data_IF_863091796212
#
_entry.id   IF_863091796212
#
_cell.length_a   1.000
_cell.length_b   1.000
_cell.length_c   1.000
_cell.angle_alpha   90.00
_cell.angle_beta   90.00
_cell.angle_gamma   90.00
#
_symmetry.space_group_name_H-M   'P 1'
#
loop_
_entity.id
_entity.type
_entity.pdbx_description
1 polymer ?
#
# COMPACT_ATOMS: atom_id res chain seq x y z
N UNK A 1 -22.59 -13.91 13.54
CA UNK A 1 -21.57 -13.69 13.61
C UNK A 1 -21.18 -12.46 13.66
N UNK A 2 -20.82 -11.64 14.23
CA UNK A 2 -21.41 -9.73 14.07
C UNK A 2 -19.60 -9.57 13.45
N UNK A 3 -19.86 -9.04 12.29
CA UNK A 3 -18.90 -8.64 11.59
C UNK A 3 -19.11 -6.83 11.53
N UNK A 4 -18.05 -6.08 12.65
CA UNK A 4 -17.75 -4.46 12.04
C UNK A 4 -17.68 -4.14 10.77
N UNK A 5 -18.69 -3.63 10.00
CA UNK A 5 -18.29 -3.98 8.31
C UNK A 5 -17.90 -2.43 8.34
N UNK A 6 -16.26 -1.79 8.42
CA UNK A 6 -16.08 -0.48 7.71
C UNK A 6 -16.48 -0.28 6.15
N UNK A 7 -17.59 -0.16 5.70
CA UNK A 7 -17.63 0.28 4.32
C UNK A 7 -17.55 1.52 4.21
N UNK A 8 -17.09 1.63 3.13
CA UNK A 8 -16.70 3.31 2.58
C UNK A 8 -17.01 2.87 1.13
N UNK A 9 -18.23 4.02 0.79
CA UNK A 9 -18.43 4.04 -0.62
C UNK A 9 -17.49 5.44 -1.19
N UNK A 10 -17.05 5.88 -2.39
CA UNK A 10 -16.72 6.33 -3.30
C UNK A 10 -16.68 6.76 -4.43
N UNK A 11 -17.99 7.75 -4.95
CA UNK A 11 -18.13 7.50 -6.72
C UNK A 11 -19.10 5.97 -6.75
N UNK A 12 -19.25 5.08 -7.72
CA UNK A 12 -19.80 4.08 -7.87
C UNK A 12 -19.07 2.96 -7.25
N UNK A 13 -18.17 2.83 -6.52
CA UNK A 13 -17.13 1.93 -5.91
C UNK A 13 -17.42 2.20 -4.45
N UNK A 14 -17.72 0.77 -3.89
CA UNK A 14 -17.59 0.23 -2.87
C UNK A 14 -16.56 -0.63 -2.06
N UNK A 15 -16.16 -0.41 -1.23
CA UNK A 15 -15.09 -1.53 -0.71
C UNK A 15 -15.39 -1.35 0.84
N UNK A 16 -15.31 -2.68 1.25
CA UNK A 16 -15.07 -3.27 2.77
C UNK A 16 -13.60 -3.83 3.64
N UNK A 17 -13.58 -3.98 4.42
CA UNK A 17 -12.78 -4.95 5.29
C UNK A 17 -13.54 -6.51 5.19
N UNK A 18 -12.51 -6.70 4.95
CA UNK A 18 -12.26 -8.59 5.07
C UNK A 18 -12.36 -8.92 6.46
N UNK A 19 -13.33 -8.82 7.82
CA UNK A 19 -12.70 -8.56 8.92
C UNK A 19 -11.80 -7.47 9.96
N UNK A 20 -11.58 -7.06 10.51
CA UNK A 20 -10.90 -7.35 12.17
C UNK A 20 -11.28 -6.29 12.90
N UNK A 21 -11.63 -6.62 14.30
CA UNK A 21 -11.87 -6.08 15.15
C UNK A 21 -10.05 -5.59 15.60
N UNK A 22 -9.20 -5.30 14.89
CA UNK A 22 -8.26 -5.06 15.83
C UNK A 22 -7.55 -3.79 15.71
N UNK A 23 -7.54 -3.40 17.09
CA UNK A 23 -7.78 -1.83 17.55
C UNK A 23 -6.53 -1.28 16.68
N UNK A 24 -6.57 0.07 16.90
CA UNK A 24 -4.97 0.89 16.05
C UNK A 24 -3.80 0.78 17.23
N UNK A 25 -4.22 0.44 18.10
CA UNK A 25 -2.72 -0.39 19.18
C UNK A 25 -2.73 -1.41 18.91
N UNK A 26 -3.32 -2.39 17.97
CA UNK A 26 -2.30 -3.58 17.24
C UNK A 26 -1.73 -3.29 16.12
N UNK A 27 -1.86 -2.44 15.78
CA UNK A 27 -1.37 -2.33 14.39
C UNK A 27 -0.10 -1.27 14.67
N UNK A 28 0.15 -0.32 15.74
CA UNK A 28 1.39 0.43 16.19
C UNK A 28 1.93 -0.39 16.90
N UNK A 29 1.34 -1.66 17.76
CA UNK A 29 2.37 -2.84 18.44
C UNK A 29 2.67 -3.59 17.12
N UNK A 30 1.72 -4.00 16.00
CA UNK A 30 2.74 -4.94 15.19
C UNK A 30 4.18 -3.50 14.19
N UNK A 31 4.01 -2.38 13.95
CA UNK A 31 4.33 -1.65 13.76
C UNK A 31 5.97 -1.53 14.71
N UNK A 32 5.73 -1.36 16.05
CA UNK A 32 7.20 -1.48 16.70
C UNK A 32 7.73 -2.84 16.47
N UNK A 33 6.83 -3.86 16.93
CA UNK A 33 7.77 -5.15 17.02
C UNK A 33 8.45 -5.63 15.26
N UNK A 34 7.70 -4.68 14.03
CA UNK A 34 8.31 -5.05 13.01
C UNK A 34 9.69 -4.05 12.11
N UNK A 35 9.72 -3.33 13.61
CA UNK A 35 11.33 -1.67 13.30
C UNK A 35 11.58 -2.98 13.91
N UNK A 36 11.23 -3.33 15.38
CA UNK A 36 12.43 -3.92 16.19
C UNK A 36 12.94 -5.14 15.21
N UNK A 37 11.72 -5.73 14.50
CA UNK A 37 12.13 -7.02 13.74
C UNK A 37 13.04 -6.75 12.13
N UNK A 38 12.87 -5.68 11.93
CA UNK A 38 13.53 -5.32 10.69
C UNK A 38 15.16 -5.27 11.14
N UNK A 39 15.30 -4.27 11.56
CA UNK A 39 16.69 -4.00 12.66
C UNK A 39 17.30 -5.21 12.94
N UNK A 40 16.71 -6.66 13.32
CA UNK A 40 17.41 -7.47 13.73
C UNK A 40 17.69 -8.12 12.57
N UNK A 41 17.04 -8.35 11.55
CA UNK A 41 16.99 -8.81 10.23
C UNK A 41 17.88 -8.08 9.91
N UNK A 42 17.94 -7.02 9.35
CA UNK A 42 19.49 -6.39 8.85
C UNK A 42 20.93 -6.96 9.60
N UNK A 43 20.59 -7.27 10.71
CA UNK A 43 22.03 -7.96 11.17
C UNK A 43 21.97 -9.31 11.14
N UNK A 44 21.33 -10.01 10.77
CA UNK A 44 20.64 -11.91 10.13
C UNK A 44 21.45 -11.72 9.34
N UNK A 45 20.63 -10.99 8.54
CA UNK A 45 20.50 -10.71 6.57
C UNK A 45 21.93 -11.00 6.23
N UNK A 46 22.62 -10.22 6.87
CA UNK A 46 24.07 -10.51 6.86
C UNK A 46 24.90 -11.11 7.02
N UNK A 47 24.39 -12.37 7.93
CA UNK A 47 25.45 -13.44 8.21
C UNK A 47 25.23 -15.25 7.94
N UNK A 48 23.68 -15.30 7.16
CA UNK A 48 23.55 -16.98 6.84
C UNK A 48 22.49 -16.85 5.72
N UNK A 49 22.77 -17.96 5.13
CA UNK A 49 22.04 -18.38 3.95
C UNK A 49 21.61 -19.71 4.19
N UNK A 50 20.13 -19.84 4.84
CA UNK A 50 19.05 -20.81 5.77
C UNK A 50 18.21 -20.37 5.65
N UNK A 51 17.19 -21.52 5.27
CA UNK A 51 15.95 -21.82 5.16
C UNK A 51 14.96 -21.26 4.54
N UNK A 52 14.45 -21.84 2.75
CA UNK A 52 13.36 -21.60 2.42
C UNK A 52 12.07 -21.44 3.43
N UNK A 53 11.60 -22.81 3.76
CA UNK A 53 10.30 -22.71 4.74
C UNK A 53 10.06 -21.37 5.83
N UNK A 54 10.89 -21.28 6.52
CA UNK A 54 11.12 -19.90 7.42
C UNK A 54 11.04 -18.43 6.45
N UNK A 55 11.46 -18.79 5.08
CA UNK A 55 11.65 -17.53 4.30
C UNK A 55 10.30 -16.97 4.05
N UNK A 56 9.37 -18.39 3.52
CA UNK A 56 8.22 -17.94 3.23
C UNK A 56 7.04 -17.14 4.96
N UNK A 57 7.58 -17.96 6.02
CA UNK A 57 6.75 -17.12 7.14
C UNK A 57 7.31 -15.53 7.16
N UNK A 58 8.37 -15.77 7.20
CA UNK A 58 9.13 -14.18 7.36
C UNK A 58 8.85 -13.16 6.11
N UNK A 59 8.08 -13.95 4.95
CA UNK A 59 7.59 -12.90 3.96
C UNK A 59 6.30 -12.79 4.04
N UNK A 60 5.62 -13.44 4.52
CA UNK A 60 4.16 -13.46 5.18
C UNK A 60 4.24 -12.28 6.23
N UNK A 61 4.97 -12.71 6.98
CA UNK A 61 5.20 -11.24 8.21
C UNK A 61 5.55 -9.92 8.08
N UNK A 62 6.56 -10.24 6.58
CA UNK A 62 6.84 -8.99 6.16
C UNK A 62 5.49 -8.04 5.11
N UNK A 63 5.31 -8.74 4.49
CA UNK A 63 3.62 -8.52 3.96
C UNK A 63 2.80 -7.64 4.34
N UNK A 64 2.31 -8.99 5.68
CA UNK A 64 1.80 -8.03 7.13
C UNK A 64 2.42 -6.66 7.54
N UNK A 65 3.99 -6.58 7.77
CA UNK A 65 4.72 -5.17 8.36
C UNK A 65 4.23 -4.09 7.29
N UNK A 66 4.43 -4.47 6.01
CA UNK A 66 4.18 -3.62 4.84
C UNK A 66 3.17 -2.84 4.98
N UNK A 67 2.07 -3.34 5.16
CA UNK A 67 0.44 -3.31 4.56
C UNK A 67 0.36 -2.21 6.09
N UNK A 68 0.99 -2.73 7.10
CA UNK A 68 0.60 -2.17 8.69
C UNK A 68 1.29 -0.74 8.45
N UNK A 69 2.67 -0.69 8.20
CA UNK A 69 3.76 0.60 7.98
C UNK A 69 2.69 1.55 6.86
N UNK A 70 2.09 1.32 6.24
CA UNK A 70 0.96 1.74 4.76
C UNK A 70 -0.04 2.56 5.97
N UNK A 71 -0.77 1.39 6.44
CA UNK A 71 -1.78 2.29 7.09
C UNK A 71 -1.44 2.90 7.86
N UNK A 72 -0.75 2.70 9.01
CA UNK A 72 -0.51 3.60 10.07
C UNK A 72 0.11 5.15 9.55
N UNK A 73 0.50 4.87 8.49
CA UNK A 73 1.43 6.39 7.95
C UNK A 73 0.38 7.17 7.30
N UNK A 74 -0.79 6.56 6.49
CA UNK A 74 -1.72 7.72 7.07
C UNK A 74 -2.60 8.03 8.09
N UNK A 75 -3.41 6.64 9.23
CA UNK A 75 -4.04 6.78 9.90
C UNK A 75 -3.31 7.93 11.15
N UNK A 76 -2.27 7.98 11.23
CA UNK A 76 -1.40 9.17 12.34
C UNK A 76 -1.73 10.16 11.60
N UNK A 77 -2.32 10.43 10.12
CA UNK A 77 -2.21 11.78 9.65
C UNK A 77 -3.60 12.15 9.81
N UNK A 78 -4.80 11.68 10.46
CA UNK A 78 -5.93 11.38 10.54
C UNK A 78 -7.06 10.91 9.36
N UNK A 79 -6.31 10.32 8.37
CA UNK A 79 -7.05 9.83 7.39
C UNK A 79 -7.70 8.07 7.46
N UNK A 80 -8.90 8.14 7.16
CA UNK A 80 -9.49 6.88 6.80
C UNK A 80 -8.77 6.11 6.11
N UNK A 81 -8.87 4.50 7.10
CA UNK A 81 -8.25 3.88 6.17
C UNK A 81 -8.83 2.40 6.68
N UNK A 82 -8.51 1.15 4.92
CA UNK A 82 -8.99 -0.12 6.04
C UNK A 82 -8.33 -0.94 5.30
N UNK A 83 -8.07 -1.88 6.45
CA UNK A 83 -7.24 -3.07 6.18
C UNK A 83 -7.44 -3.83 5.35
N UNK A 84 -7.57 -4.63 4.18
CA UNK A 84 -7.49 -5.77 3.36
C UNK A 84 -8.69 -5.31 3.01
N UNK A 85 -9.18 -4.23 1.61
CA UNK A 85 -10.36 -4.03 1.35
C UNK A 85 -10.68 -4.69 -0.07
N UNK A 86 -11.57 -4.78 0.60
CA UNK A 86 -12.36 -6.48 -0.74
C UNK A 86 -13.41 -4.96 -1.55
N UNK A 87 -13.05 -5.35 -2.43
CA UNK A 87 -13.88 -4.43 -3.73
C UNK A 87 -15.35 -4.91 -3.89
N UNK A 88 -16.51 -4.24 -3.67
CA UNK A 88 -17.73 -4.90 -3.56
C UNK A 88 -18.59 -3.79 -4.71
N UNK A 89 -19.58 -4.08 -5.42
CA UNK A 89 -20.27 -3.41 -6.21
C UNK A 89 -19.49 -3.05 -7.41
N UNK A 90 -19.51 -2.78 -8.83
CA UNK A 90 -19.17 -2.04 -9.65
C UNK A 90 -20.37 -2.11 -10.60
N UNK A 91 -20.52 -1.52 -11.36
CA UNK A 91 -20.82 -1.23 -12.82
C UNK A 91 -20.09 -1.82 -13.83
N UNK A 92 -20.64 -2.13 -15.24
CA UNK A 92 -19.81 -3.09 -16.32
C UNK A 92 -18.83 -2.26 -16.62
N UNK A 93 -18.43 -1.21 -16.63
CA UNK A 93 -17.44 -0.41 -16.94
C UNK A 93 -16.36 0.34 -16.41
N UNK A 94 -16.42 -0.68 -14.89
CA UNK A 94 -15.34 0.19 -14.18
C UNK A 94 -14.36 -1.26 -14.32
N UNK A 95 -12.64 -0.44 -14.63
CA UNK A 95 -11.40 -1.23 -14.60
C UNK A 95 -11.17 -1.88 -13.30
N UNK A 96 -11.72 -2.40 -12.68
CA UNK A 96 -11.53 -2.48 -11.06
C UNK A 96 -12.47 -4.19 -10.52
N UNK A 97 -11.65 -4.96 -11.06
CA UNK A 97 -12.82 -6.30 -10.84
C UNK A 97 -13.02 -6.65 -9.74
N UNK A 98 -14.46 -6.82 -9.31
CA UNK A 98 -15.59 -7.35 -7.95
C UNK A 98 -14.64 -8.13 -7.88
N UNK A 99 -14.32 -8.37 -5.95
CA UNK A 99 -13.88 -9.33 -5.21
C UNK A 99 -11.92 -8.89 -5.26
N UNK A 100 -12.33 -8.58 -6.17
CA UNK A 100 -10.49 -7.68 -5.65
C UNK A 100 -9.99 -7.49 -4.52
N UNK A 101 -8.93 -7.60 -4.14
CA UNK A 101 -8.83 -7.52 -1.91
C UNK A 101 -7.01 -6.68 -2.75
N UNK A 102 -7.17 -5.71 -1.92
CA UNK A 102 -5.77 -4.61 -1.70
C UNK A 102 -5.19 -5.14 -0.76
N UNK A 103 -4.01 -4.62 -0.03
CA UNK A 103 -3.12 -4.49 1.22
C UNK A 103 -4.18 -3.59 1.91
N UNK A 104 -4.02 -2.32 1.65
CA UNK A 104 -5.02 -1.29 2.18
C UNK A 104 -5.44 -0.25 1.45
N UNK A 105 -6.94 0.46 2.06
CA UNK A 105 -7.49 1.28 1.17
C UNK A 105 -7.23 2.46 2.51
N UNK A 106 -7.20 3.22 1.56
CA UNK A 106 -6.99 5.07 1.92
C UNK A 106 -7.92 5.98 1.39
N UNK A 107 -8.82 6.75 2.39
CA UNK A 107 -9.82 7.45 2.04
C UNK A 107 -9.43 9.32 1.61
N UNK A 108 -8.79 9.31 0.44
CA UNK A 108 -8.43 11.03 0.27
C UNK A 108 -9.82 11.87 0.34
N UNK A 109 -9.84 13.17 1.13
CA UNK A 109 -10.83 14.18 1.12
C UNK A 109 -10.48 15.23 0.83
N UNK A 110 -9.25 15.39 0.42
CA UNK A 110 -8.80 17.00 -0.03
C UNK A 110 -9.70 17.93 -0.61
N UNK A 111 -9.33 17.55 -2.23
CA UNK A 111 -9.95 18.28 -3.14
C UNK A 111 -11.50 17.74 -3.87
N UNK A 112 -10.89 16.64 -3.96
CA UNK A 112 -11.66 15.28 -4.57
C UNK A 112 -11.82 14.28 -3.46
N UNK A 113 -13.14 13.63 -3.60
CA UNK A 113 -12.99 12.23 -2.89
C UNK A 113 -12.86 11.33 -3.24
N UNK A 114 -11.65 10.75 -3.11
CA UNK A 114 -11.34 9.11 -3.88
C UNK A 114 -10.80 8.24 -2.67
N UNK A 115 -10.82 7.13 -2.73
CA UNK A 115 -9.93 5.88 -2.26
C UNK A 115 -8.89 5.40 -2.89
N UNK A 116 -7.45 5.47 -2.33
CA UNK A 116 -6.29 4.50 -2.46
C UNK A 116 -6.66 3.27 -2.46
N UNK A 117 -6.58 2.38 -3.46
CA UNK A 117 -6.53 0.65 -3.31
C UNK A 117 -5.07 0.30 -3.59
N UNK A 118 -4.11 0.03 -2.36
CA UNK A 118 -3.01 -0.34 -2.33
C UNK A 118 -2.30 -1.43 -2.39
N UNK A 119 -1.71 -1.67 -3.29
CA UNK A 119 -0.88 -2.91 -3.17
C UNK A 119 0.39 -2.85 -2.31
N UNK A 120 0.89 -3.52 -1.71
CA UNK A 120 2.18 -2.89 -1.15
C UNK A 120 3.08 -4.25 -1.14
N UNK A 121 4.76 -3.77 -1.77
CA UNK A 121 5.74 -4.42 -1.59
C UNK A 121 6.72 -4.30 -1.00
N UNK A 122 7.57 -5.40 -0.45
CA UNK A 122 8.84 -4.84 -0.04
C UNK A 122 10.17 -5.31 -0.69
N UNK A 123 10.85 -4.37 -1.32
CA UNK A 123 12.15 -4.58 -2.07
C UNK A 123 13.09 -4.74 -0.52
N UNK A 124 13.94 -6.00 -0.82
CA UNK A 124 15.15 -6.55 0.18
C UNK A 124 16.04 -6.78 -0.67
N UNK A 125 16.81 -6.99 -1.77
CA UNK A 125 17.60 -6.98 -2.39
C UNK A 125 17.72 -6.09 -3.73
N UNK A 126 19.54 -5.33 -3.65
CA UNK A 126 19.13 -4.51 -4.98
C UNK A 126 19.85 -5.29 -5.99
N UNK A 127 19.82 -6.55 -6.41
CA UNK A 127 19.91 -7.55 -7.51
C UNK A 127 18.63 -8.16 -8.01
N UNK A 128 17.40 -8.04 -6.71
CA UNK A 128 16.14 -8.66 -7.17
C UNK A 128 15.58 -7.51 -8.27
N UNK A 129 15.04 -8.19 -9.06
CA UNK A 129 14.13 -7.92 -9.87
C UNK A 129 13.11 -6.82 -9.20
N UNK A 130 12.08 -5.69 -9.67
CA UNK A 130 11.04 -5.32 -8.68
C UNK A 130 10.02 -5.93 -9.24
N UNK A 131 9.26 -6.23 -7.96
CA UNK A 131 8.30 -7.40 -7.40
C UNK A 131 6.65 -6.73 -8.52
N UNK A 132 6.14 -7.75 -8.91
CA UNK A 132 4.85 -7.46 -9.86
C UNK A 132 4.01 -6.76 -8.61
N UNK A 133 2.92 -6.56 -9.11
CA UNK A 133 1.77 -5.91 -8.50
C UNK A 133 0.71 -6.46 -9.47
N UNK A 134 -0.14 -7.00 -9.43
CA UNK A 134 -0.48 -8.15 -10.79
C UNK A 134 -2.35 -7.47 -10.28
N UNK A 135 -2.78 -6.57 -9.25
CA UNK A 135 -3.88 -6.34 -9.12
C UNK A 135 -3.84 -4.79 -9.45
N UNK A 136 -2.73 -4.21 -9.61
CA UNK A 136 -2.68 -2.72 -10.52
C UNK A 136 -2.20 -3.18 -11.48
N UNK A 137 -1.24 -3.87 -12.20
CA UNK A 137 -0.85 -3.91 -13.39
C UNK A 137 -1.77 -4.33 -14.64
N UNK A 138 -2.50 -4.97 -14.48
CA UNK A 138 -3.57 -5.26 -15.09
C UNK A 138 -4.22 -3.40 -15.76
N UNK A 139 -4.47 -3.36 -14.81
CA UNK A 139 -5.72 -2.13 -15.07
C UNK A 139 -4.68 -1.20 -15.84
N UNK A 140 -3.13 -0.93 -15.45
CA UNK A 140 -2.57 0.22 -16.04
C UNK A 140 -2.27 -0.25 -17.29
N UNK A 141 -2.45 -1.64 -17.89
CA UNK A 141 -2.36 -1.84 -19.09
C UNK A 141 -3.09 -1.40 -20.10
N UNK A 142 -4.62 -1.33 -19.65
CA UNK A 142 -5.10 -0.52 -20.36
C UNK A 142 -5.80 0.33 -20.62
N UNK A 143 -5.59 1.07 -19.37
CA UNK A 143 -5.61 2.72 -18.60
C UNK A 143 -4.27 3.24 -18.13
N UNK A 144 -3.11 3.74 -19.12
CA UNK A 144 -2.09 4.19 -18.80
C UNK A 144 -2.36 5.43 -17.67
N UNK A 145 -3.82 6.11 -17.37
CA UNK A 145 -3.74 7.86 -16.99
C UNK A 145 -4.46 7.33 -15.29
N UNK A 146 -3.46 7.84 -14.13
CA UNK A 146 -4.91 7.57 -13.17
C UNK A 146 -6.36 8.23 -13.01
N UNK A 147 -5.66 9.28 -13.65
CA UNK A 147 -6.92 10.17 -13.46
C UNK A 147 -8.22 10.06 -14.41
N UNK A 148 -8.14 9.12 -15.33
CA UNK A 148 -9.08 8.32 -15.93
C UNK A 148 -10.04 7.57 -15.50
N UNK A 149 -8.67 6.53 -14.55
CA UNK A 149 -9.74 6.03 -13.43
C UNK A 149 -10.13 6.05 -12.53
N UNK A 150 -9.51 7.28 -11.85
CA UNK A 150 -10.23 8.19 -10.78
C UNK A 150 -11.48 9.05 -11.35
N UNK A 151 -11.95 9.16 -12.63
CA UNK A 151 -13.34 9.52 -13.11
C UNK A 151 -13.78 8.45 -13.21
N UNK A 152 -13.94 7.56 -13.73
CA UNK A 152 -14.86 6.58 -13.76
C UNK A 152 -15.18 5.43 -12.76
N UNK A 153 -14.71 5.43 -11.33
CA UNK A 153 -14.87 4.79 -10.40
C UNK A 153 -14.71 5.45 -9.24
N UNK A 154 -14.34 7.02 -9.13
CA UNK A 154 -13.95 7.35 -7.96
C UNK A 154 -12.69 6.62 -7.09
N UNK A 155 -12.00 5.61 -7.67
CA UNK A 155 -10.71 5.32 -6.52
C UNK A 155 -9.52 5.13 -7.82
N UNK A 156 -8.36 4.90 -7.29
CA UNK A 156 -7.63 4.64 -7.57
C UNK A 156 -5.94 3.85 -7.41
N UNK A 157 -6.23 2.62 -8.24
CA UNK A 157 -5.33 1.09 -7.22
C UNK A 157 -4.18 2.36 -7.94
N UNK A 158 -3.23 1.59 -6.84
CA UNK A 158 -1.55 2.25 -7.26
C UNK A 158 -0.80 0.46 -6.03
N UNK A 159 0.57 0.46 -6.78
CA UNK A 159 1.84 -0.39 -5.51
C UNK A 159 2.38 0.85 -5.09
N UNK A 160 2.49 0.36 -3.70
CA UNK A 160 3.81 1.20 -2.88
C UNK A 160 5.18 -0.25 -2.58
N UNK A 161 6.38 0.36 -3.21
CA UNK A 161 7.52 -0.20 -3.52
C UNK A 161 8.17 0.29 -1.95
N UNK A 162 8.59 -0.42 -0.62
CA UNK A 162 8.66 -0.13 0.62
C UNK A 162 10.43 -0.47 -0.09
N UNK A 163 11.39 0.39 -0.19
CA UNK A 163 12.71 0.21 -0.17
C UNK A 163 13.24 -0.29 1.39
N UNK A 164 13.56 -1.51 1.59
CA UNK A 164 14.68 -2.02 2.60
C UNK A 164 15.98 -1.59 2.11
N UNK A 165 16.45 -1.62 1.16
CA UNK A 165 17.50 -1.34 0.35
C UNK A 165 17.26 -0.71 -0.75
N UNK A 166 18.23 0.49 -1.54
CA UNK A 166 18.16 1.32 -2.67
C UNK A 166 17.96 0.74 -3.97
N UNK A 167 17.01 0.91 -4.64
CA UNK A 167 17.13 0.20 -5.82
C UNK A 167 18.17 0.80 -6.57
N UNK A 168 18.50 -0.03 -7.13
CA UNK A 168 19.80 0.07 -8.36
C UNK A 168 19.48 1.68 -9.19
N UNK A 169 20.40 2.43 -9.33
CA UNK A 169 20.14 3.81 -10.00
C UNK A 169 19.29 4.08 -11.07
N UNK A 170 19.76 2.30 -12.19
CA UNK A 170 18.84 2.47 -13.58
C UNK A 170 17.83 1.61 -13.46
N UNK A 171 17.35 1.41 -12.29
CA UNK A 171 15.81 0.66 -12.65
C UNK A 171 14.71 1.43 -12.64
N UNK A 172 14.27 0.45 -14.02
CA UNK A 172 12.47 1.32 -14.37
C UNK A 172 11.76 0.74 -13.58
N UNK A 173 11.01 1.89 -12.75
CA UNK A 173 10.04 1.59 -12.01
C UNK A 173 8.87 2.00 -12.60
N UNK A 174 7.33 1.23 -13.08
CA UNK A 174 6.52 1.58 -13.43
C UNK A 174 5.56 2.91 -13.03
N UNK A 175 4.76 3.36 -13.55
CA UNK A 175 4.23 5.21 -13.39
C UNK A 175 3.46 4.81 -12.04
N UNK A 176 2.61 4.06 -11.93
CA UNK A 176 1.34 3.26 -11.01
C UNK A 176 2.33 2.83 -9.50
N UNK A 177 3.63 2.78 -9.44
CA UNK A 177 4.20 2.49 -8.68
C UNK A 177 4.74 3.52 -7.71
N UNK A 178 4.61 3.44 -6.38
CA UNK A 178 5.58 4.52 -5.72
C UNK A 178 6.37 4.22 -4.70
N UNK A 179 7.92 4.75 -5.01
CA UNK A 179 8.99 4.35 -4.23
C UNK A 179 8.87 4.98 -2.81
N UNK A 180 9.12 4.57 -1.76
CA UNK A 180 9.22 4.88 -0.52
C UNK A 180 10.07 4.34 0.28
N UNK A 181 11.33 5.49 0.24
CA UNK A 181 12.77 4.83 0.76
C UNK A 181 12.82 5.10 2.15
N UNK A 182 13.99 4.63 2.89
CA UNK A 182 14.52 4.61 4.07
C UNK A 182 13.20 4.48 5.28
N UNK A 183 12.66 2.74 4.87
CA UNK A 183 11.61 2.34 5.31
C UNK A 183 11.78 2.24 6.68
N UNK A 184 12.92 2.02 7.35
CA UNK A 184 13.59 1.86 8.86
C UNK A 184 13.40 2.86 9.52
N UNK A 185 13.21 2.47 10.47
CA UNK A 185 12.97 3.21 12.10
C UNK A 185 11.86 4.48 12.28
N UNK A 186 11.72 5.09 12.88
CA UNK A 186 10.77 6.23 13.04
C UNK A 186 10.06 6.90 11.57
N UNK A 187 11.63 7.24 10.86
CA UNK A 187 10.49 8.26 9.64
C UNK A 187 9.94 7.12 8.80
N UNK A 188 10.29 6.18 8.72
CA UNK A 188 9.32 5.36 7.95
C UNK A 188 8.10 5.58 7.43
N UNK A 189 7.12 5.76 8.39
CA UNK A 189 5.55 6.76 8.52
C UNK A 189 5.61 7.57 7.66
N UNK A 190 6.58 9.19 8.07
CA UNK A 190 6.21 10.22 7.89
C UNK A 190 7.03 10.38 5.70
N UNK A 191 7.80 9.06 5.58
CA UNK A 191 8.25 8.82 4.42
C UNK A 191 7.67 8.24 3.39
N UNK A 192 6.45 7.36 3.74
CA UNK A 192 5.66 6.36 2.89
C UNK A 192 4.10 7.61 3.03
N UNK A 193 3.79 8.45 3.90
CA UNK A 193 2.99 8.95 3.52
C UNK A 193 3.44 10.51 2.41
N UNK A 194 4.58 11.28 2.72
CA UNK A 194 5.32 12.14 2.03
C UNK A 194 5.55 11.53 0.51
N UNK A 195 5.71 10.53 -0.02
CA UNK A 195 6.12 9.78 -1.46
C UNK A 195 4.96 9.60 -1.86
N UNK A 196 3.96 9.16 -1.34
CA UNK A 196 2.07 9.39 -1.89
C UNK A 196 1.36 10.69 -2.38
N UNK A 197 1.40 11.27 -0.99
CA UNK A 197 1.03 12.79 -1.24
C UNK A 197 1.99 13.43 -2.14
N UNK A 198 3.55 13.40 -2.61
CA UNK A 198 3.70 13.86 -3.66
C UNK A 198 3.60 13.04 -5.28
N UNK A 199 3.10 12.03 -4.81
CA UNK A 199 3.16 11.29 -6.36
C UNK A 199 1.65 11.95 -6.70
N UNK A 200 0.55 11.95 -5.64
CA UNK A 200 -1.15 12.48 -6.01
C UNK A 200 -0.90 14.09 -6.55
N UNK A 201 0.29 15.22 -5.99
CA UNK A 201 0.32 16.03 -6.24
C UNK A 201 0.92 16.02 -7.96
N UNK A 202 1.80 15.48 -8.31
CA UNK A 202 3.08 15.40 -9.47
C UNK A 202 1.84 14.79 -10.60
N UNK A 203 1.12 13.79 -10.55
CA UNK A 203 -0.16 13.40 -11.43
C UNK A 203 -1.54 14.33 -11.22
N UNK A 204 -1.23 15.41 -10.59
CA UNK A 204 -2.42 16.14 -10.51
C UNK A 204 -3.75 15.93 -10.08
N UNK A 205 -3.94 14.92 -9.25
CA UNK A 205 -4.69 14.66 -8.36
C UNK A 205 -5.52 15.33 -7.31
N UNK A 206 -4.73 15.50 -6.66
CA UNK A 206 -5.01 16.92 -5.62
C UNK A 206 -3.68 17.71 -6.04
N UNK A 207 -4.70 19.27 -5.34
CA UNK A 207 -3.95 20.86 -5.68
C UNK A 207 -2.39 20.33 -4.04
N UNK A 208 -1.11 20.87 -4.18
CA UNK A 208 -0.78 21.43 -3.28
C UNK A 208 -1.05 22.16 -2.71
N UNK A 209 -0.78 22.11 -1.20
CA UNK A 209 -1.07 22.66 0.05
C UNK A 209 -0.22 23.79 0.12
N UNK A 210 -0.07 25.07 0.26
CA UNK A 210 1.06 25.68 0.39
C UNK A 210 1.38 25.83 1.62
#
# INVERSE_FOLDING_TARGET
MNSIEHSLAVGELKVYSKRTSMSFNYYEKLISWAEHGLRHMKRRCEKEAWCNERFKLLEQGMGIFGNALVLCSFYTKGLRVIPEPVVQYTELDCPIKVGTTYDVGILIEEDVRFILLVEVKLYKKSRENIPSFPNVEYIYEDIPKPLTILSRCGAIPLGILLEANPLPKKAKVPPYVIRANKIMGRSARKNIYKSVMKWLINKQIIKAKD
#
